data_IF_288767846825
#
_entry.id   IF_288767846825
#
_cell.length_a   1.000
_cell.length_b   1.000
_cell.length_c   1.000
_cell.angle_alpha   90.00
_cell.angle_beta   90.00
_cell.angle_gamma   90.00
#
_symmetry.space_group_name_H-M   'P 1'
#
loop_
_entity.id
_entity.type
_entity.pdbx_description
1 polymer ?
#
# COMPACT_ATOMS: atom_id res chain seq x y z
N UNK A 1 -3.53 -7.04 14.59
CA UNK A 1 -3.50 -6.05 13.24
C UNK A 1 -3.17 -6.65 11.79
N UNK A 2 -4.36 -6.39 11.08
CA UNK A 2 -4.72 -7.38 9.56
C UNK A 2 -4.63 -5.72 8.92
N UNK A 3 -3.81 -6.28 7.80
CA UNK A 3 -3.62 -5.78 6.54
C UNK A 3 -4.60 -5.76 5.50
N UNK A 4 -5.04 -4.85 5.07
CA UNK A 4 -5.83 -5.26 3.74
C UNK A 4 -5.07 -4.19 2.67
N UNK A 5 -5.48 -4.72 1.25
CA UNK A 5 -4.61 -4.53 -0.05
C UNK A 5 -5.59 -4.90 -1.29
N UNK A 6 -6.59 -5.28 -0.70
CA UNK A 6 -8.11 -5.39 -1.76
C UNK A 6 -8.51 -4.36 -2.31
N UNK A 7 -8.78 -4.50 -3.77
CA UNK A 7 -9.17 -3.44 -4.69
C UNK A 7 -10.58 -2.75 -3.97
N UNK A 8 -11.54 -3.77 -3.69
CA UNK A 8 -12.56 -3.16 -2.47
C UNK A 8 -12.45 -1.88 -1.41
N UNK A 9 -10.87 -2.29 -0.75
CA UNK A 9 -10.70 -1.12 0.00
C UNK A 9 -9.86 -0.06 -0.35
N UNK A 10 -9.96 0.24 -1.80
CA UNK A 10 -9.43 1.44 -1.91
C UNK A 10 -10.60 2.17 -2.54
N UNK A 11 -11.80 1.87 -2.85
CA UNK A 11 -12.87 3.12 -3.69
C UNK A 11 -14.11 2.47 -2.83
N UNK A 12 -14.76 3.55 -2.38
CA UNK A 12 -15.93 3.87 -1.92
C UNK A 12 -17.18 3.03 -1.92
N UNK A 13 -17.69 2.37 -0.71
CA UNK A 13 -19.26 1.54 -1.33
C UNK A 13 -20.35 2.42 -1.46
N UNK A 14 -20.31 3.62 -1.71
CA UNK A 14 -21.47 4.53 -2.12
C UNK A 14 -20.81 5.08 -3.53
N UNK A 15 -19.99 4.26 -4.22
CA UNK A 15 -19.21 4.85 -5.67
C UNK A 15 -20.62 4.64 -6.69
N UNK A 16 -21.15 5.35 -7.62
CA UNK A 16 -21.89 4.94 -8.59
C UNK A 16 -21.11 3.82 -9.82
N UNK A 17 -20.30 4.28 -9.75
CA UNK A 17 -19.30 3.69 -10.92
C UNK A 17 -18.49 2.01 -10.32
N UNK A 18 -18.51 2.02 -9.05
CA UNK A 18 -18.19 0.63 -8.83
C UNK A 18 -19.31 -0.36 -8.80
N UNK A 19 -20.66 0.65 -8.33
CA UNK A 19 -21.84 -0.05 -8.73
C UNK A 19 -22.36 -0.91 -9.93
N UNK A 20 -21.77 -0.18 -10.64
CA UNK A 20 -22.02 -0.01 -12.16
C UNK A 20 -21.13 -1.25 -12.87
N UNK A 21 -19.94 -1.40 -12.40
CA UNK A 21 -18.89 -2.13 -12.66
C UNK A 21 -19.29 -3.85 -11.93
N UNK A 22 -19.55 -3.60 -10.51
CA UNK A 22 -20.09 -5.24 -10.40
C UNK A 22 -21.18 -5.63 -10.71
N UNK A 23 -22.72 -4.77 -10.96
CA UNK A 23 -23.08 -5.27 -11.83
C UNK A 23 -23.25 -6.06 -13.40
N UNK A 24 -22.20 -5.12 -13.91
CA UNK A 24 -21.60 -6.06 -15.45
C UNK A 24 -20.54 -6.88 -15.00
N UNK A 25 -19.89 -7.04 -13.89
CA UNK A 25 -19.26 -8.01 -13.92
C UNK A 25 -19.70 -9.41 -13.04
N UNK A 26 -21.12 -8.86 -12.52
CA UNK A 26 -22.13 -10.31 -12.44
C UNK A 26 -22.36 -10.74 -13.50
N UNK A 27 -22.96 -10.14 -14.88
CA UNK A 27 -23.54 -10.75 -15.67
C UNK A 27 -22.48 -11.31 -16.47
N UNK A 28 -21.27 -11.04 -16.53
CA UNK A 28 -20.35 -11.47 -17.41
C UNK A 28 -18.97 -11.99 -16.68
N UNK A 29 -19.10 -12.15 -15.63
CA UNK A 29 -18.54 -13.21 -14.24
C UNK A 29 -16.88 -13.21 -15.12
N UNK A 30 -16.13 -11.92 -15.09
CA UNK A 30 -14.64 -12.24 -15.08
C UNK A 30 -13.97 -12.42 -13.55
N UNK A 31 -13.69 -13.93 -13.97
CA UNK A 31 -12.82 -14.55 -12.88
C UNK A 31 -11.50 -13.88 -12.51
N UNK A 32 -10.95 -13.56 -11.59
CA UNK A 32 -9.87 -13.16 -11.21
C UNK A 32 -8.45 -13.76 -12.06
N UNK A 33 -7.68 -13.40 -12.67
CA UNK A 33 -6.44 -13.59 -13.17
C UNK A 33 -5.28 -13.41 -13.14
N UNK A 34 -4.02 -14.07 -13.45
CA UNK A 34 -2.58 -13.92 -13.19
C UNK A 34 -2.00 -13.46 -15.05
N UNK A 35 -1.19 -12.92 -15.44
CA UNK A 35 -0.71 -13.01 -16.33
C UNK A 35 1.39 -12.74 -16.05
N UNK A 36 1.15 -14.24 -17.47
CA UNK A 36 2.50 -14.36 -17.07
C UNK A 36 3.23 -14.15 -18.91
N UNK A 37 4.11 -12.92 -18.63
CA UNK A 37 4.63 -12.78 -20.09
C UNK A 37 6.02 -13.77 -19.99
N UNK A 38 6.18 -14.26 -21.49
CA UNK A 38 6.85 -15.02 -21.78
C UNK A 38 7.93 -14.23 -23.44
N UNK A 39 9.25 -13.89 -22.70
CA UNK A 39 10.28 -13.43 -23.39
C UNK A 39 11.07 -14.68 -23.84
N UNK A 40 10.77 -15.58 -24.89
CA UNK A 40 11.83 -16.52 -25.19
C UNK A 40 13.07 -16.16 -26.02
N UNK A 41 13.97 -16.69 -25.33
CA UNK A 41 15.48 -16.42 -26.20
C UNK A 41 15.30 -17.36 -27.74
N UNK A 42 15.07 -17.79 -28.16
CA UNK A 42 14.44 -17.91 -29.81
C UNK A 42 12.86 -17.59 -30.51
N UNK A 43 12.89 -17.86 -31.48
CA UNK A 43 12.09 -17.93 -32.22
C UNK A 43 10.41 -18.42 -31.25
N UNK A 44 9.53 -17.23 -31.23
CA UNK A 44 8.73 -17.76 -30.57
C UNK A 44 7.77 -18.85 -31.53
N UNK A 45 7.95 -18.69 -32.57
CA UNK A 45 7.12 -20.01 -33.43
C UNK A 45 7.59 -20.73 -33.98
N UNK A 46 9.16 -20.86 -33.56
CA UNK A 46 9.79 -22.39 -33.97
C UNK A 46 9.25 -23.83 -32.67
N UNK A 47 9.20 -24.75 -33.59
CA UNK A 47 8.64 -26.06 -32.90
C UNK A 47 9.67 -26.49 -31.62
N UNK A 48 10.57 -25.84 -31.36
CA UNK A 48 11.24 -25.98 -29.65
C UNK A 48 10.45 -25.08 -28.55
N UNK A 49 10.36 -23.85 -29.21
CA UNK A 49 9.42 -23.18 -27.93
C UNK A 49 8.04 -22.79 -28.03
N UNK A 50 7.55 -23.52 -29.33
CA UNK A 50 6.36 -23.68 -29.06
C UNK A 50 6.11 -24.96 -28.21
N UNK A 51 6.82 -26.10 -27.91
CA UNK A 51 6.97 -27.39 -27.68
C UNK A 51 7.13 -27.00 -25.67
N UNK A 52 8.32 -25.69 -25.52
CA UNK A 52 8.42 -25.33 -24.13
C UNK A 52 7.35 -24.22 -23.75
N UNK A 53 6.14 -23.75 -24.79
CA UNK A 53 5.38 -23.10 -24.07
C UNK A 53 4.55 -24.05 -23.83
N UNK A 54 4.08 -25.25 -24.51
CA UNK A 54 3.43 -26.53 -23.75
C UNK A 54 3.43 -26.70 -22.50
N UNK A 55 4.63 -27.20 -21.95
CA UNK A 55 5.32 -27.60 -20.88
C UNK A 55 5.15 -26.47 -19.88
N UNK A 56 5.30 -25.35 -19.89
CA UNK A 56 4.90 -24.62 -19.19
C UNK A 56 3.44 -24.51 -19.07
N UNK A 57 2.19 -24.03 -19.91
CA UNK A 57 0.82 -24.48 -19.75
C UNK A 57 0.55 -25.60 -19.00
N UNK A 58 1.00 -26.79 -19.36
CA UNK A 58 0.74 -27.76 -18.72
C UNK A 58 1.19 -28.20 -17.29
N UNK A 59 2.36 -27.42 -16.30
CA UNK A 59 2.98 -27.41 -15.48
C UNK A 59 2.06 -25.62 -14.66
N UNK A 60 1.36 -24.65 -15.53
CA UNK A 60 0.59 -24.13 -14.85
C UNK A 60 -1.00 -24.16 -14.30
N UNK A 61 -1.50 -25.50 -15.68
CA UNK A 61 -2.35 -26.01 -15.41
C UNK A 61 -2.68 -26.77 -13.90
N UNK A 62 -1.48 -27.76 -13.97
CA UNK A 62 -1.85 -28.24 -12.49
C UNK A 62 -1.50 -27.27 -11.28
N UNK A 63 -1.42 -26.05 -10.95
CA UNK A 63 -1.24 -25.31 -9.96
C UNK A 63 -2.40 -25.14 -9.25
N UNK A 64 -2.89 -25.60 -7.79
CA UNK A 64 -3.67 -25.67 -7.09
C UNK A 64 -4.50 -24.13 -7.11
N UNK A 65 -5.78 -23.72 -7.58
CA UNK A 65 -6.63 -22.66 -7.59
C UNK A 65 -6.16 -21.94 -9.06
N UNK A 66 -5.69 -22.56 -10.23
CA UNK A 66 -5.37 -22.33 -11.35
C UNK A 66 -7.04 -23.40 -11.53
N UNK A 67 -8.08 -22.73 -12.86
CA UNK A 67 -8.89 -23.22 -13.67
C UNK A 67 -8.52 -23.79 -14.66
N UNK A 68 -7.96 -22.59 -15.54
CA UNK A 68 -7.65 -22.96 -17.13
C UNK A 68 -6.30 -21.99 -17.41
N UNK A 69 -5.50 -22.16 -18.57
CA UNK A 69 -4.07 -20.96 -18.58
C UNK A 69 -4.97 -21.28 -20.34
N UNK A 70 -5.09 -19.68 -20.49
CA UNK A 70 -4.96 -19.70 -21.79
C UNK A 70 -3.70 -18.94 -22.65
N UNK A 71 -3.25 -19.16 -23.83
CA UNK A 71 -2.47 -18.75 -24.16
C UNK A 71 -2.25 -19.14 -25.83
N UNK A 72 -1.51 -18.59 -26.47
CA UNK A 72 -1.18 -18.39 -28.14
C UNK A 72 -1.70 -19.66 -28.92
N UNK A 73 -0.89 -20.55 -27.89
CA UNK A 73 -0.90 -22.25 -28.28
C UNK A 73 -2.64 -22.66 -28.58
N UNK A 74 -3.36 -22.03 -27.91
CA UNK A 74 -4.85 -21.94 -28.03
C UNK A 74 -5.63 -21.11 -29.08
N UNK A 75 -5.27 -20.48 -29.80
CA UNK A 75 -5.93 -19.43 -30.36
C UNK A 75 -6.19 -19.85 -31.58
N UNK A 76 -7.10 -20.21 -32.32
CA UNK A 76 -8.12 -20.56 -33.24
C UNK A 76 -7.52 -19.84 -34.37
N UNK A 77 -6.34 -19.98 -35.36
CA UNK A 77 -5.99 -19.74 -36.43
C UNK A 77 -7.27 -19.78 -37.88
N UNK A 78 -7.54 -18.68 -38.17
CA UNK A 78 -8.52 -18.59 -39.11
C UNK A 78 -7.73 -18.31 -40.75
N UNK A 79 -6.73 -17.97 -40.94
CA UNK A 79 -5.75 -17.48 -42.29
C UNK A 79 -4.59 -17.69 -42.55
N UNK A 80 -4.51 -19.61 -41.99
CA UNK A 80 -2.33 -20.04 -41.62
C UNK A 80 -2.94 -21.25 -41.82
N UNK A 81 -3.18 -21.54 -43.15
CA UNK A 81 -3.83 -21.09 -44.32
C UNK A 81 -5.27 -20.91 -44.43
N UNK A 82 -5.72 -19.87 -44.72
CA UNK A 82 -7.19 -19.93 -45.10
C UNK A 82 -8.34 -20.92 -44.94
N UNK A 83 -9.41 -20.75 -44.44
CA UNK A 83 -9.97 -21.84 -44.02
C UNK A 83 -11.47 -21.59 -44.89
N UNK A 84 -12.10 -22.84 -45.03
CA UNK A 84 -13.86 -22.15 -45.62
C UNK A 84 -14.76 -21.77 -44.31
N UNK A 85 -15.56 -21.13 -44.25
CA UNK A 85 -16.55 -21.32 -43.30
C UNK A 85 -16.99 -22.82 -42.94
N UNK A 86 -17.42 -23.90 -43.56
CA UNK A 86 -17.63 -25.16 -43.39
C UNK A 86 -16.53 -26.22 -43.13
N UNK A 87 -15.11 -25.31 -42.81
CA UNK A 87 -13.85 -25.87 -42.17
C UNK A 87 -13.92 -25.49 -40.48
N UNK A 88 -14.04 -24.17 -40.60
CA UNK A 88 -14.43 -23.50 -39.24
C UNK A 88 -15.03 -24.49 -38.33
N UNK A 89 -16.71 -24.50 -39.17
CA UNK A 89 -17.19 -25.46 -38.26
C UNK A 89 -17.39 -26.50 -37.44
N UNK A 90 -15.70 -27.26 -38.12
CA UNK A 90 -15.75 -28.70 -37.78
C UNK A 90 -14.22 -28.95 -37.31
N UNK A 91 -13.38 -28.07 -37.14
CA UNK A 91 -11.99 -28.05 -36.73
C UNK A 91 -11.48 -27.02 -36.96
N UNK A 92 -10.99 -26.20 -35.56
CA UNK A 92 -10.02 -24.88 -35.82
C UNK A 92 -8.94 -25.04 -35.41
N UNK A 93 -8.38 -24.79 -36.08
CA UNK A 93 -6.45 -24.59 -36.00
C UNK A 93 -6.07 -24.47 -35.29
N UNK A 94 -5.00 -24.58 -34.12
CA UNK A 94 -4.26 -23.82 -33.80
C UNK A 94 -3.06 -23.98 -34.01
N UNK A 95 -1.82 -23.31 -33.56
CA UNK A 95 -0.61 -23.32 -33.13
C UNK A 95 0.40 -24.67 -33.17
N UNK A 96 -0.13 -25.42 -33.09
CA UNK A 96 0.20 -26.66 -32.65
C UNK A 96 0.12 -27.93 -33.65
N UNK A 97 -1.03 -27.18 -34.75
CA UNK A 97 -1.56 -28.62 -35.91
C UNK A 97 -0.21 -28.75 -36.56
N UNK A 98 -0.34 -29.88 -37.04
CA UNK A 98 1.00 -30.29 -38.18
C UNK A 98 0.21 -29.61 -39.91
N UNK A 99 -0.36 -29.22 -39.97
CA UNK A 99 -1.51 -28.64 -41.08
C UNK A 99 -1.07 -27.38 -41.13
N UNK A 100 -1.10 -26.14 -39.95
CA UNK A 100 -0.86 -24.86 -39.91
C UNK A 100 0.87 -24.74 -40.62
N UNK A 101 0.71 -23.38 -41.28
CA UNK A 101 1.89 -22.63 -41.62
C UNK A 101 2.23 -21.59 -40.86
N UNK A 102 3.61 -21.51 -40.05
CA UNK A 102 4.15 -21.13 -38.79
C UNK A 102 4.03 -19.24 -39.49
N UNK A 103 4.69 -19.28 -40.91
CA UNK A 103 4.94 -18.14 -41.10
C UNK A 103 3.36 -17.28 -41.04
N UNK A 104 2.49 -17.57 -41.79
CA UNK A 104 0.96 -17.50 -41.98
C UNK A 104 0.64 -17.34 -40.26
N UNK A 105 0.32 -18.16 -39.63
CA UNK A 105 0.24 -17.68 -38.20
C UNK A 105 1.06 -16.40 -37.65
N UNK A 106 2.31 -16.54 -37.74
CA UNK A 106 2.89 -15.36 -37.51
C UNK A 106 2.43 -13.94 -37.69
N UNK A 107 2.05 -14.17 -39.09
CA UNK A 107 1.29 -12.60 -40.05
C UNK A 107 -0.12 -11.95 -39.08
N UNK A 108 -0.83 -13.65 -38.75
CA UNK A 108 -2.03 -13.58 -38.58
C UNK A 108 -2.25 -13.23 -36.96
N UNK A 109 -1.10 -13.37 -36.14
CA UNK A 109 -0.62 -12.84 -34.73
C UNK A 109 -0.30 -11.35 -34.48
N UNK A 110 0.36 -10.82 -35.69
CA UNK A 110 0.80 -9.93 -35.99
C UNK A 110 -0.15 -8.72 -36.29
N UNK A 111 -1.84 -9.23 -37.51
CA UNK A 111 -2.32 -8.45 -37.87
C UNK A 111 -3.92 -8.57 -37.28
N UNK A 112 -4.08 -9.90 -36.38
CA UNK A 112 -5.47 -10.11 -35.98
C UNK A 112 -5.49 -9.05 -34.99
N UNK A 113 -6.74 -8.42 -34.78
CA UNK A 113 -7.21 -7.36 -33.85
C UNK A 113 -7.57 -7.96 -32.15
N UNK A 114 -7.74 -9.52 -32.63
CA UNK A 114 -7.92 -10.77 -31.39
C UNK A 114 -7.09 -10.97 -30.82
N UNK A 115 -5.57 -10.81 -31.79
CA UNK A 115 -4.30 -11.23 -30.81
C UNK A 115 -2.96 -10.39 -30.49
N UNK A 116 -3.50 -9.46 -31.63
CA UNK A 116 -2.27 -8.38 -31.71
C UNK A 116 -2.92 -8.05 -30.24
N UNK A 117 -1.37 -7.42 -29.42
CA UNK A 117 -1.54 -6.83 -28.05
C UNK A 117 -2.55 -7.47 -26.71
N UNK A 118 -3.18 -8.97 -27.39
CA UNK A 118 -3.52 -9.35 -26.15
C UNK A 118 -2.54 -11.00 -25.83
N UNK A 119 -2.38 -11.37 -27.00
CA UNK A 119 -1.71 -12.90 -26.54
C UNK A 119 -0.04 -12.91 -27.18
N UNK A 120 0.13 -11.43 -27.93
CA UNK A 120 1.47 -11.06 -28.74
C UNK A 120 1.59 -10.21 -28.66
N UNK A 121 2.68 -9.38 -28.65
CA UNK A 121 3.30 -8.20 -29.06
C UNK A 121 2.93 -7.58 -30.68
N UNK A 122 3.15 -6.59 -30.95
CA UNK A 122 3.38 -6.25 -32.21
C UNK A 122 3.98 -7.13 -33.17
N UNK A 123 5.23 -7.14 -32.47
CA UNK A 123 6.33 -7.97 -33.63
C UNK A 123 6.37 -9.63 -33.23
N UNK A 124 5.12 -10.06 -32.61
CA UNK A 124 4.99 -11.83 -32.28
C UNK A 124 6.08 -11.75 -31.66
N UNK A 125 7.13 -11.25 -30.83
CA UNK A 125 8.10 -11.68 -30.23
C UNK A 125 8.37 -12.12 -28.28
N UNK A 126 7.14 -11.34 -28.14
CA UNK A 126 6.79 -11.88 -26.62
C UNK A 126 5.20 -12.66 -26.81
N UNK A 127 4.51 -13.16 -26.09
CA UNK A 127 3.47 -13.90 -25.75
C UNK A 127 3.14 -14.19 -24.04
N UNK A 128 1.71 -13.71 -23.97
CA UNK A 128 0.97 -13.86 -22.55
C UNK A 128 0.47 -15.08 -22.49
N UNK A 129 0.43 -15.76 -21.22
CA UNK A 129 0.11 -16.70 -20.85
C UNK A 129 -1.34 -16.30 -19.84
N UNK A 130 -2.55 -16.12 -20.03
CA UNK A 130 -3.38 -15.49 -18.93
C UNK A 130 -3.75 -16.94 -18.20
N UNK A 131 -3.54 -16.72 -16.68
CA UNK A 131 -3.76 -18.26 -15.79
C UNK A 131 -4.96 -17.66 -15.17
N UNK A 132 -6.27 -17.97 -15.64
CA UNK A 132 -7.58 -17.84 -14.72
C UNK A 132 -8.05 -18.74 -13.48
N UNK A 133 -8.11 -18.14 -12.72
CA UNK A 133 -8.78 -18.65 -11.27
C UNK A 133 -9.41 -18.94 -11.07
N UNK A 134 -9.76 -20.16 -10.09
CA UNK A 134 -11.17 -20.35 -9.13
C UNK A 134 -11.70 -19.33 -8.73
N UNK A 135 -12.79 -19.43 -9.30
CA UNK A 135 -13.79 -18.18 -9.03
C UNK A 135 -14.20 -18.76 -7.20
N UNK A 136 -14.33 -17.57 -6.84
CA UNK A 136 -14.56 -17.63 -4.91
C UNK A 136 -16.27 -17.11 -4.82
N UNK A 137 -16.79 -18.55 -5.49
CA UNK A 137 -18.17 -18.25 -5.02
C UNK A 137 -19.22 -18.19 -3.78
N UNK A 138 -18.55 -18.23 -2.56
CA UNK A 138 -18.60 -18.34 -1.23
C UNK A 138 -18.26 -16.75 -0.93
N UNK A 139 -17.48 -16.01 -1.21
CA UNK A 139 -16.95 -14.55 -1.25
C UNK A 139 -18.09 -13.78 -2.00
N UNK A 140 -18.11 -14.16 -3.65
CA UNK A 140 -19.15 -13.61 -4.01
C UNK A 140 -20.33 -13.13 -3.86
N UNK A 141 -20.90 -14.58 -2.93
CA UNK A 141 -22.29 -14.72 -2.52
C UNK A 141 -22.72 -13.67 -1.40
N UNK A 142 -21.78 -13.64 -0.86
CA UNK A 142 -21.93 -12.99 0.50
C UNK A 142 -21.49 -11.39 0.29
N UNK A 143 -20.85 -10.78 -0.87
CA UNK A 143 -21.11 -9.86 -1.34
C UNK A 143 -22.21 -8.92 -1.95
N UNK A 144 -22.56 -9.87 -2.70
CA UNK A 144 -24.12 -9.99 -3.74
C UNK A 144 -24.92 -10.06 -2.38
N UNK A 145 -24.82 -10.18 -0.92
CA UNK A 145 -26.34 -10.45 -0.02
C UNK A 145 -25.76 -9.02 0.32
N UNK A 146 -24.93 -8.79 1.20
CA UNK A 146 -24.37 -7.25 1.44
C UNK A 146 -25.04 -6.10 0.81
N UNK A 147 -25.11 -6.43 -0.63
CA UNK A 147 -25.70 -5.18 -1.19
C UNK A 147 -26.97 -5.06 -1.12
N UNK A 148 -27.77 -6.58 -1.24
CA UNK A 148 -29.45 -6.57 -0.83
C UNK A 148 -29.68 -6.15 0.45
N UNK A 149 -29.07 -6.28 1.28
CA UNK A 149 -28.99 -5.86 2.43
C UNK A 149 -28.62 -4.15 2.90
N UNK A 150 -27.98 -3.75 2.08
CA UNK A 150 -27.54 -1.80 1.62
C UNK A 150 -29.06 -1.25 0.55
N UNK A 151 -29.65 -1.83 0.40
CA UNK A 151 -30.30 -1.46 -0.95
C UNK A 151 -31.68 -1.33 0.28
N UNK A 152 -31.69 -2.12 1.01
CA UNK A 152 -33.12 -2.44 2.02
C UNK A 152 -32.36 -1.33 3.40
N UNK A 153 -31.30 -1.31 3.42
CA UNK A 153 -31.14 0.08 4.57
C UNK A 153 -31.40 1.68 3.78
N UNK A 154 -30.90 1.80 2.83
CA UNK A 154 -31.26 3.24 2.01
C UNK A 154 -32.78 2.84 1.46
N UNK A 155 -33.80 1.93 1.97
CA UNK A 155 -35.28 2.02 1.36
C UNK A 155 -36.27 2.55 2.48
N UNK A 156 -37.70 2.59 2.33
CA UNK A 156 -38.27 2.62 3.53
C UNK A 156 -38.30 1.40 4.47
N UNK A 157 -37.99 0.21 3.76
CA UNK A 157 -38.42 -0.70 4.50
C UNK A 157 -37.22 -1.07 5.53
N UNK A 158 -36.32 -0.41 5.70
CA UNK A 158 -35.37 -0.51 6.81
C UNK A 158 -35.90 -0.52 8.07
N UNK A 159 -35.30 -1.64 8.86
CA UNK A 159 -35.96 -1.78 10.13
C UNK A 159 -34.04 -2.42 11.22
N UNK A 160 -34.02 -1.28 11.66
CA UNK A 160 -32.86 -1.38 12.22
C UNK A 160 -32.09 -2.38 13.65
N UNK A 161 -32.97 -3.23 14.03
CA UNK A 161 -32.91 -4.84 14.57
C UNK A 161 -32.63 -5.30 14.32
N UNK A 162 -33.29 -5.51 12.67
CA UNK A 162 -32.87 -6.82 11.98
C UNK A 162 -31.69 -6.80 10.62
N UNK A 163 -31.49 -5.59 10.32
CA UNK A 163 -30.65 -5.40 8.76
C UNK A 163 -29.15 -4.99 9.57
N UNK A 164 -29.25 -4.17 10.65
CA UNK A 164 -27.76 -4.28 11.54
C UNK A 164 -27.29 -5.20 11.98
N UNK A 165 -27.98 -6.19 12.25
CA UNK A 165 -27.08 -7.59 12.45
C UNK A 165 -26.96 -8.31 11.85
N UNK A 166 -27.87 -8.27 10.09
CA UNK A 166 -27.51 -9.36 8.92
C UNK A 166 -26.69 -8.56 8.75
N UNK A 167 -26.29 -6.64 8.18
CA UNK A 167 -24.80 -6.40 8.09
C UNK A 167 -23.65 -6.55 8.87
N UNK A 168 -23.55 -6.58 10.50
CA UNK A 168 -22.67 -7.18 10.81
C UNK A 168 -22.49 -8.38 11.09
N UNK A 169 -23.23 -9.20 10.74
CA UNK A 169 -22.87 -11.44 10.71
C UNK A 169 -22.47 -11.08 8.86
N UNK A 170 -23.15 -10.45 8.04
CA UNK A 170 -22.25 -10.79 6.84
C UNK A 170 -21.42 -10.10 6.36
N UNK A 171 -20.88 -8.67 7.33
CA UNK A 171 -19.77 -8.21 7.16
C UNK A 171 -18.40 -9.10 7.85
N UNK A 172 -18.66 -9.75 8.84
CA UNK A 172 -17.79 -10.87 9.85
C UNK A 172 -17.43 -11.88 9.11
N UNK A 173 -18.50 -12.62 7.78
CA UNK A 173 -18.23 -13.54 6.60
C UNK A 173 -17.24 -13.28 6.01
N UNK A 174 -17.74 -11.88 5.26
CA UNK A 174 -16.87 -11.04 3.93
C UNK A 174 -15.28 -11.44 4.66
N UNK A 175 -15.02 -10.83 5.57
CA UNK A 175 -14.05 -10.41 6.38
C UNK A 175 -13.31 -12.03 6.71
N UNK A 176 -13.95 -13.01 7.27
CA UNK A 176 -13.32 -14.29 7.43
C UNK A 176 -12.55 -14.96 6.01
N UNK A 177 -13.79 -14.66 4.78
CA UNK A 177 -13.54 -15.13 3.57
C UNK A 177 -12.19 -14.20 2.87
N UNK A 178 -12.15 -13.39 2.70
CA UNK A 178 -11.25 -12.52 2.41
C UNK A 178 -9.82 -12.55 2.87
N UNK A 179 -9.78 -12.72 4.17
CA UNK A 179 -8.35 -13.48 5.03
C UNK A 179 -7.91 -14.86 4.34
N UNK A 180 -9.34 -15.78 4.48
CA UNK A 180 -8.81 -16.97 3.85
C UNK A 180 -8.15 -17.27 2.12
N UNK A 181 -8.92 -16.07 1.77
CA UNK A 181 -8.50 -16.02 0.24
C UNK A 181 -7.22 -15.45 0.29
N UNK A 182 -6.74 -14.21 1.12
CA UNK A 182 -5.51 -14.04 1.09
C UNK A 182 -4.30 -14.80 1.05
N UNK A 183 -4.50 -16.05 2.10
CA UNK A 183 -3.41 -17.17 2.08
C UNK A 183 -3.46 -17.97 0.96
N UNK A 184 -4.92 -18.19 0.72
CA UNK A 184 -4.75 -19.31 -0.72
C UNK A 184 -3.77 -18.14 -1.92
N UNK A 185 -4.70 -17.35 -2.50
CA UNK A 185 -3.37 -16.16 -2.99
C UNK A 185 -2.23 -16.19 -2.72
N UNK A 186 -1.72 -15.73 -1.93
CA UNK A 186 -0.42 -16.00 -1.73
C UNK A 186 0.48 -17.50 -2.04
N UNK A 187 0.56 -18.44 -1.69
CA UNK A 187 0.50 -19.67 -1.54
C UNK A 187 0.08 -19.79 -3.04
N UNK A 188 -0.81 -19.61 -3.89
CA UNK A 188 -0.71 -19.72 -5.42
C UNK A 188 -0.08 -18.89 -6.32
N UNK A 189 0.42 -17.99 -5.43
CA UNK A 189 1.78 -16.62 -6.32
C UNK A 189 2.53 -17.05 -6.09
N UNK A 190 3.40 -17.67 -4.87
CA UNK A 190 4.46 -18.41 -4.60
C UNK A 190 4.86 -20.24 -5.43
N UNK A 191 3.54 -20.70 -5.64
CA UNK A 191 3.84 -21.76 -6.30
C UNK A 191 4.66 -21.37 -7.72
N UNK A 192 3.62 -20.11 -8.30
CA UNK A 192 3.49 -20.11 -9.84
C UNK A 192 4.89 -19.33 -9.95
N UNK A 193 5.58 -18.43 -8.77
CA UNK A 193 6.82 -18.06 -9.20
C UNK A 193 7.87 -19.34 -9.00
N UNK A 194 7.57 -20.13 -8.09
CA UNK A 194 8.51 -21.57 -8.34
C UNK A 194 8.73 -22.17 -9.29
N UNK A 195 7.14 -22.51 -9.82
CA UNK A 195 6.82 -23.38 -10.83
C UNK A 195 7.78 -22.38 -12.71
N UNK A 196 7.64 -20.99 -12.42
CA UNK A 196 8.54 -19.97 -13.45
C UNK A 196 9.56 -19.93 -13.40
N UNK A 197 10.70 -20.37 -12.19
CA UNK A 197 11.77 -20.39 -12.20
C UNK A 197 12.42 -21.81 -12.65
N UNK A 198 11.60 -22.64 -12.90
CA UNK A 198 12.39 -23.89 -13.45
C UNK A 198 12.03 -23.65 -14.86
N UNK A 199 11.81 -22.99 -15.62
CA UNK A 199 11.57 -22.77 -16.71
C UNK A 199 12.84 -21.39 -17.14
N UNK A 200 13.64 -20.63 -16.61
CA UNK A 200 14.08 -19.74 -16.90
C UNK A 200 15.04 -19.79 -17.74
N UNK A 201 15.32 -21.11 -18.31
CA UNK A 201 16.26 -21.60 -19.31
C UNK A 201 16.05 -21.25 -20.18
N UNK A 202 14.53 -21.43 -20.33
CA UNK A 202 13.65 -21.19 -22.00
C UNK A 202 13.87 -19.65 -22.69
N UNK A 203 13.92 -18.77 -21.22
CA UNK A 203 13.56 -16.95 -21.75
C UNK A 203 13.29 -16.54 -20.32
N UNK A 204 13.53 -15.84 -20.19
CA UNK A 204 12.61 -14.56 -18.99
C UNK A 204 10.89 -14.44 -19.44
N UNK A 205 10.79 -14.68 -17.55
CA UNK A 205 9.78 -15.12 -17.59
C UNK A 205 9.18 -13.89 -16.50
N UNK A 206 7.76 -12.75 -16.42
CA UNK A 206 7.44 -12.02 -16.05
C UNK A 206 5.73 -12.03 -15.43
N UNK A 207 5.99 -11.76 -14.14
CA UNK A 207 4.10 -12.25 -13.63
C UNK A 207 3.78 -10.89 -13.18
N UNK A 208 2.79 -10.74 -13.73
CA UNK A 208 1.75 -9.73 -13.89
C UNK A 208 0.16 -10.29 -12.87
N UNK A 209 -0.93 -9.03 -12.87
CA UNK A 209 -2.21 -9.18 -12.66
C UNK A 209 -2.49 -8.94 -11.48
N UNK A 210 -3.90 -8.52 -11.07
CA UNK A 210 -4.43 -7.64 -10.09
C UNK A 210 -4.00 -8.81 -8.76
N UNK A 211 -4.12 -10.28 -8.98
CA UNK A 211 -4.58 -11.29 -7.76
C UNK A 211 -2.56 -10.94 -7.13
N UNK A 212 -2.11 -10.62 -7.81
CA UNK A 212 -0.38 -10.47 -7.88
C UNK A 212 -0.01 -9.50 -7.11
N UNK A 213 -0.42 -8.36 -7.65
CA UNK A 213 -0.40 -6.45 -7.23
C UNK A 213 -1.10 -6.75 -5.63
N UNK A 214 -2.01 -7.52 -5.49
CA UNK A 214 -2.42 -7.06 -4.10
C UNK A 214 -1.73 -8.09 -3.29
N UNK A 215 -1.27 -9.37 -3.90
CA UNK A 215 -0.69 -10.18 -2.71
C UNK A 215 0.91 -9.27 -2.28
N UNK A 216 1.62 -8.92 -3.08
CA UNK A 216 2.53 -8.35 -3.20
C UNK A 216 2.86 -7.02 -2.32
N UNK A 217 1.43 -6.05 -2.90
CA UNK A 217 1.31 -5.28 -2.01
C UNK A 217 1.39 -5.35 -0.47
N UNK A 218 0.42 -6.26 0.01
CA UNK A 218 0.67 -6.78 1.53
C UNK A 218 2.55 -7.19 2.01
N UNK A 219 3.10 -8.01 1.28
CA UNK A 219 4.19 -8.20 1.76
C UNK A 219 5.11 -7.27 1.53
N UNK A 220 5.16 -5.70 0.60
CA UNK A 220 6.10 -4.69 0.94
C UNK A 220 5.39 -3.53 1.91
N UNK A 221 4.19 -3.82 2.50
CA UNK A 221 3.72 -2.75 3.74
C UNK A 221 4.23 -3.99 5.01
N UNK A 222 4.37 -4.90 4.82
CA UNK A 222 4.29 -5.81 6.49
C UNK A 222 6.66 -4.97 6.18
N UNK A 223 6.70 -5.66 5.04
CA UNK A 223 8.63 -5.01 4.91
C UNK A 223 8.92 -3.35 5.26
N UNK A 224 7.85 -2.87 4.34
CA UNK A 224 7.98 -1.67 4.90
C UNK A 224 8.00 -0.72 6.19
N UNK A 225 6.85 -1.35 7.17
CA UNK A 225 6.37 -1.28 8.47
C UNK A 225 8.10 -2.27 9.18
N UNK A 226 8.27 -2.98 8.98
CA UNK A 226 9.37 -3.71 9.58
C UNK A 226 10.68 -2.77 9.52
N UNK A 227 10.91 -1.99 8.24
CA UNK A 227 12.55 -1.58 7.85
C UNK A 227 12.38 -0.20 8.41
N UNK A 228 11.23 0.20 7.52
CA UNK A 228 11.04 2.18 8.07
C UNK A 228 10.37 2.51 10.06
N UNK A 229 10.39 1.13 10.70
CA UNK A 229 10.00 1.93 12.04
C UNK A 229 11.45 1.90 12.52
N UNK A 230 12.05 0.28 12.21
CA UNK A 230 13.57 0.68 12.60
C UNK A 230 14.18 1.25 12.47
N UNK A 231 14.64 1.72 11.37
CA UNK A 231 15.19 2.76 10.79
C UNK A 231 14.91 4.13 11.43
N UNK A 232 13.33 4.92 11.48
CA UNK A 232 13.38 5.78 12.31
C UNK A 232 13.28 5.68 13.52
N UNK A 233 12.92 4.56 14.09
CA UNK A 233 14.19 4.25 15.48
C UNK A 233 15.37 4.37 15.96
N UNK A 234 16.55 4.39 15.29
CA UNK A 234 17.49 4.31 15.06
C UNK A 234 18.33 5.68 14.52
N UNK A 235 17.42 6.42 14.37
CA UNK A 235 17.70 7.66 13.46
C UNK A 235 17.31 8.44 14.88
N UNK A 236 16.39 8.24 15.65
CA UNK A 236 15.99 9.25 17.06
C UNK A 236 16.80 9.04 17.99
N UNK A 237 17.27 6.91 18.05
CA UNK A 237 18.80 6.89 19.03
C UNK A 237 19.88 7.44 18.96
N UNK A 238 20.56 7.96 17.63
CA UNK A 238 21.36 8.44 17.22
C UNK A 238 20.99 10.16 17.51
N UNK A 239 20.00 10.58 17.32
CA UNK A 239 19.50 12.12 17.39
C UNK A 239 19.74 12.61 18.76
N UNK A 240 18.58 11.96 19.57
CA UNK A 240 18.32 12.22 20.84
C UNK A 240 20.13 11.96 21.83
N UNK A 241 20.79 10.61 21.33
CA UNK A 241 21.97 10.54 21.96
C UNK A 241 23.26 11.74 21.79
N UNK A 242 22.80 12.04 20.55
CA UNK A 242 23.69 13.61 20.62
C UNK A 242 23.17 14.58 21.19
N UNK A 243 21.71 14.90 21.44
CA UNK A 243 21.31 16.35 21.82
C UNK A 243 21.10 16.21 23.43
N UNK A 244 21.04 14.92 23.58
CA UNK A 244 21.12 14.80 25.20
C UNK A 244 22.29 14.68 25.96
N UNK A 245 23.14 13.37 25.14
CA UNK A 245 24.56 12.98 25.79
C UNK A 245 23.83 11.90 26.76
N UNK A 246 23.02 11.72 27.40
CA UNK A 246 22.76 11.06 28.52
C UNK A 246 21.71 9.79 28.44
N UNK A 247 21.55 8.19 28.93
CA UNK A 247 20.85 7.34 28.20
C UNK A 247 19.62 7.68 28.63
N UNK A 248 19.11 7.95 30.03
CA UNK A 248 18.03 7.75 30.34
C UNK A 248 17.26 9.07 29.46
N UNK A 249 17.62 10.37 29.16
CA UNK A 249 16.88 11.02 28.13
C UNK A 249 16.35 10.84 27.10
N UNK A 250 16.77 9.41 26.38
CA UNK A 250 17.13 9.11 25.15
C UNK A 250 15.98 7.75 24.90
N UNK A 251 16.17 7.15 26.74
CA UNK A 251 15.43 5.86 26.52
C UNK A 251 14.17 6.50 26.72
N UNK A 252 13.92 7.20 27.94
CA UNK A 252 12.32 8.02 27.85
C UNK A 252 11.29 7.55 26.72
N UNK A 253 11.60 9.23 26.25
CA UNK A 253 10.61 9.29 24.74
C UNK A 253 10.94 7.59 24.00
N UNK A 254 11.80 7.01 23.66
CA UNK A 254 11.62 5.62 22.86
C UNK A 254 10.84 4.81 23.44
N UNK A 255 10.96 4.90 25.04
CA UNK A 255 10.11 3.47 25.69
C UNK A 255 8.44 3.84 25.44
N UNK A 256 8.45 5.42 25.82
CA UNK A 256 7.19 6.15 25.91
C UNK A 256 6.09 6.13 24.41
N UNK A 257 7.21 6.41 23.61
CA UNK A 257 6.40 6.02 22.07
C UNK A 257 6.67 4.49 21.72
N UNK A 258 7.13 3.62 22.13
CA UNK A 258 6.85 2.41 21.42
C UNK A 258 5.75 1.73 22.33
N UNK A 259 5.39 2.10 23.74
CA UNK A 259 4.26 1.77 24.62
C UNK A 259 3.08 2.40 24.01
N UNK A 260 3.16 3.86 23.68
CA UNK A 260 2.15 4.40 22.54
C UNK A 260 1.89 3.83 21.23
N UNK A 261 2.53 3.71 20.81
CA UNK A 261 2.38 2.56 19.57
C UNK A 261 1.35 1.23 19.65
N UNK A 262 1.96 0.71 20.80
CA UNK A 262 1.51 -0.95 21.21
C UNK A 262 -0.07 -0.52 21.57
N UNK A 263 -0.62 0.70 22.54
CA UNK A 263 -1.82 1.32 22.89
C UNK A 263 -2.85 1.06 21.44
N UNK A 264 -1.35 2.30 20.93
CA UNK A 264 -2.72 2.33 19.17
C UNK A 264 -2.73 1.62 18.20
N UNK A 265 -1.78 0.47 18.13
CA UNK A 265 -2.18 -0.65 17.61
C UNK A 265 -3.27 -1.92 17.92
N UNK A 266 -2.92 -2.04 19.60
CA UNK A 266 -3.68 -2.77 19.92
C UNK A 266 -5.16 -2.14 20.15
N UNK A 267 -5.63 -0.52 20.21
CA UNK A 267 -7.20 -0.19 19.64
C UNK A 267 -7.57 -0.31 18.52
N UNK A 268 -6.72 -0.23 17.53
CA UNK A 268 -6.86 -0.69 15.71
C UNK A 268 -7.32 -1.60 15.71
N UNK A 269 -6.84 -2.72 16.50
CA UNK A 269 -7.03 -4.42 16.42
C UNK A 269 -8.51 -4.72 17.32
N UNK A 270 -8.74 -3.50 18.54
CA UNK A 270 -10.14 -4.22 18.52
C UNK A 270 -10.82 -3.33 18.09
N UNK A 271 -10.66 -2.49 17.56
CA UNK A 271 -12.23 -1.40 16.43
C UNK A 271 -11.65 -2.52 15.47
N UNK A 272 -11.04 -3.04 15.15
CA UNK A 272 -11.37 -4.15 14.12
C UNK A 272 -10.99 -3.37 12.38
N UNK A 273 -9.53 -1.90 12.63
CA UNK A 273 -9.57 -1.04 11.85
C UNK A 273 -8.36 -1.71 10.85
N UNK A 274 -8.39 -1.81 9.38
CA UNK A 274 -7.76 -2.89 8.70
C UNK A 274 -6.76 -1.65 8.33
N UNK A 275 -5.33 -1.56 8.28
CA UNK A 275 -4.11 -0.94 7.60
C UNK A 275 -4.03 -1.38 6.41
N UNK A 276 -4.63 -0.32 5.21
CA UNK A 276 -4.37 -0.17 4.05
C UNK A 276 -2.75 0.10 4.03
N UNK A 277 -2.67 0.01 2.51
CA UNK A 277 -1.27 0.68 1.83
C UNK A 277 -1.26 2.14 2.22
N UNK A 278 -1.92 3.36 2.24
CA UNK A 278 -1.67 4.10 2.22
C UNK A 278 -1.79 4.80 3.70
N UNK A 279 -2.68 3.98 4.41
CA UNK A 279 -2.32 4.18 6.23
C UNK A 279 -1.50 3.54 6.87
N UNK A 280 -0.62 2.43 6.08
CA UNK A 280 0.70 1.87 6.17
C UNK A 280 1.50 3.05 7.44
N UNK A 281 2.32 3.90 6.70
CA UNK A 281 2.99 5.01 7.26
C UNK A 281 2.14 5.43 8.53
N UNK A 282 1.12 5.08 8.97
CA UNK A 282 0.55 5.90 10.54
C UNK A 282 1.80 5.62 11.80
N UNK A 283 2.48 4.07 11.63
CA UNK A 283 2.82 4.07 12.91
C UNK A 283 4.26 5.26 13.07
N UNK A 284 4.44 5.13 11.69
CA UNK A 284 6.47 6.16 11.97
C UNK A 284 5.73 7.45 12.10
N UNK A 285 4.55 8.16 11.69
CA UNK A 285 4.22 9.41 11.82
C UNK A 285 3.45 9.51 13.63
N UNK A 286 3.40 8.37 14.02
CA UNK A 286 2.72 8.91 15.64
C UNK A 286 3.58 8.61 16.30
N UNK A 287 4.79 7.53 16.07
CA UNK A 287 6.10 7.59 16.50
C UNK A 287 6.99 9.07 16.57
N UNK A 288 6.74 9.82 15.52
CA UNK A 288 7.37 11.32 15.07
C UNK A 288 6.73 11.96 16.56
N UNK A 289 5.29 11.92 16.08
CA UNK A 289 4.50 12.77 17.15
C UNK A 289 4.69 12.83 18.47
N UNK A 290 4.80 11.30 19.20
CA UNK A 290 4.87 10.94 20.26
C UNK A 290 5.63 11.46 21.12
N UNK A 291 6.90 11.01 20.16
CA UNK A 291 8.40 11.58 20.52
C UNK A 291 8.70 12.92 20.53
N UNK A 292 7.91 13.36 19.79
CA UNK A 292 8.14 15.04 19.96
C UNK A 292 7.69 16.06 21.25
N UNK A 293 6.13 15.09 21.36
CA UNK A 293 5.77 15.78 22.52
C UNK A 293 6.44 15.18 23.63
N UNK A 294 6.97 14.63 23.99
CA UNK A 294 7.98 13.87 24.87
C UNK A 294 9.45 14.54 24.93
N UNK A 295 9.90 14.77 24.20
CA UNK A 295 10.87 15.72 24.05
C UNK A 295 10.37 17.57 24.39
N UNK A 296 9.56 17.98 24.31
CA UNK A 296 8.94 19.06 24.87
C UNK A 296 8.74 19.34 25.91
N UNK A 297 8.36 18.01 26.79
CA UNK A 297 8.21 18.03 28.11
C UNK A 297 9.83 18.15 28.76
N UNK A 298 10.60 17.23 28.36
CA UNK A 298 12.08 16.86 28.24
C UNK A 298 12.56 18.08 28.48
N UNK A 299 13.02 18.68 27.40
CA UNK A 299 13.45 19.90 27.09
C UNK A 299 13.10 21.32 28.21
N UNK A 300 11.74 21.26 28.54
CA UNK A 300 11.22 21.81 29.48
C UNK A 300 11.70 21.93 30.57
N UNK A 301 11.64 20.54 31.17
CA UNK A 301 12.18 20.23 32.52
C UNK A 301 13.32 20.29 32.86
N UNK A 302 14.19 20.18 32.03
CA UNK A 302 15.68 20.38 32.29
C UNK A 302 15.71 22.29 32.30
N UNK A 303 15.16 22.86 31.60
CA UNK A 303 15.32 24.58 31.43
C UNK A 303 14.63 25.02 32.86
N UNK A 304 13.66 24.37 33.34
CA UNK A 304 13.33 24.30 34.84
C UNK A 304 14.64 23.84 36.08
N UNK A 305 14.89 22.78 35.92
CA UNK A 305 15.86 22.42 36.61
C UNK A 305 17.29 23.00 36.66
N UNK A 306 17.83 23.38 35.86
CA UNK A 306 18.65 24.68 35.54
C UNK A 306 18.37 26.07 36.53
N UNK A 307 16.71 26.62 36.31
CA UNK A 307 16.76 27.77 36.47
C UNK A 307 15.92 27.92 37.86
N UNK A 308 16.08 26.99 38.61
CA UNK A 308 15.09 26.64 40.25
C UNK A 308 15.76 25.71 40.51
N UNK A 309 17.66 25.14 41.12
CA UNK A 309 17.85 24.36 41.86
C UNK A 309 16.85 23.95 42.97
N UNK A 310 16.80 24.92 43.84
CA UNK A 310 16.10 24.50 44.68
C UNK A 310 14.80 23.93 45.21
N UNK A 311 13.79 23.82 43.64
CA UNK A 311 12.60 22.79 43.83
C UNK A 311 12.70 21.46 44.25
N UNK A 312 11.96 21.02 44.80
CA UNK A 312 11.57 19.51 44.74
C UNK A 312 11.63 18.80 43.22
N UNK A 313 11.96 17.98 42.80
CA UNK A 313 11.49 17.09 41.55
C UNK A 313 10.41 17.31 41.33
N UNK A 314 9.33 16.84 42.12
CA UNK A 314 7.62 16.82 42.40
C UNK A 314 7.33 17.72 41.56
N UNK A 315 7.65 19.03 42.33
CA UNK A 315 7.26 20.48 42.45
C UNK A 315 7.76 20.63 40.41
N UNK A 316 9.21 20.33 40.44
CA UNK A 316 9.64 20.80 38.72
C UNK A 316 8.77 20.09 37.87
N UNK A 317 8.97 18.76 37.91
CA UNK A 317 7.98 17.60 36.81
C UNK A 317 6.37 18.68 36.78
N UNK A 318 5.70 18.92 38.04
CA UNK A 318 4.09 19.45 37.85
C UNK A 318 4.44 20.63 37.12
N UNK A 319 5.09 21.74 37.02
CA UNK A 319 5.38 23.02 36.46
C UNK A 319 5.56 22.60 35.24
N UNK A 320 6.49 21.68 34.47
CA UNK A 320 6.91 21.44 33.51
C UNK A 320 5.65 21.13 32.60
N UNK A 321 4.41 20.23 33.37
CA UNK A 321 3.27 19.84 32.87
C UNK A 321 2.15 20.85 33.01
N UNK A 322 2.21 21.81 33.54
CA UNK A 322 1.50 23.13 34.02
C UNK A 322 1.58 24.13 32.60
N UNK A 323 3.18 24.41 32.24
CA UNK A 323 3.49 25.22 31.14
C UNK A 323 3.48 24.52 29.72
N UNK A 324 3.47 23.36 29.71
CA UNK A 324 3.98 22.26 28.06
C UNK A 324 2.14 22.15 28.17
N UNK A 325 1.37 21.63 28.72
CA UNK A 325 -0.03 21.43 28.75
C UNK A 325 -0.73 22.25 27.56
N UNK A 326 -0.98 23.77 27.89
CA UNK A 326 -1.35 24.49 26.50
C UNK A 326 -1.19 24.33 25.04
N UNK A 327 0.83 24.77 25.33
CA UNK A 327 1.30 24.55 23.76
C UNK A 327 1.04 23.60 23.12
N UNK A 328 1.29 22.55 23.93
CA UNK A 328 0.92 20.77 23.39
C UNK A 328 -0.38 20.44 23.23
N UNK A 329 -0.75 20.90 23.81
CA UNK A 329 -3.07 20.72 23.39
C UNK A 329 -2.94 21.59 22.07
N UNK A 330 -2.50 22.69 21.95
CA UNK A 330 -2.76 23.15 20.77
C UNK A 330 -2.57 22.45 19.58
N UNK A 331 -1.00 22.06 19.78
CA UNK A 331 -0.32 21.78 18.69
C UNK A 331 -1.64 20.01 18.53
N UNK A 332 -1.56 19.21 19.15
CA UNK A 332 -2.28 18.52 19.06
C UNK A 332 -3.65 18.45 18.89
N UNK A 333 -4.19 19.67 19.26
CA UNK A 333 -5.54 19.61 18.28
C UNK A 333 -5.25 19.91 16.91
N UNK A 334 -4.90 20.82 16.38
CA UNK A 334 -4.42 21.02 15.10
C UNK A 334 -4.04 20.22 14.58
N UNK A 335 -3.29 19.43 14.94
CA UNK A 335 -3.07 18.21 13.90
C UNK A 335 -4.16 17.21 14.07
N UNK A 336 -5.05 17.08 14.97
CA UNK A 336 -6.02 16.26 15.10
C UNK A 336 -7.15 16.77 14.16
N UNK A 337 -7.45 17.97 13.98
CA UNK A 337 -8.54 18.82 13.06
C UNK A 337 -8.00 18.97 11.70
N UNK A 338 -6.58 18.73 11.19
CA UNK A 338 -5.82 18.88 10.06
C UNK A 338 -6.11 17.39 9.52
N UNK A 339 -6.02 16.48 10.37
CA UNK A 339 -6.04 14.55 10.04
C UNK A 339 -7.48 14.77 10.13
N UNK A 340 -8.44 14.97 10.72
CA UNK A 340 -10.00 14.55 10.47
C UNK A 340 -10.35 15.46 9.35
N UNK A 341 -9.72 17.08 8.57
CA UNK A 341 -10.52 17.13 7.36
C UNK A 341 -10.20 15.55 6.11
N UNK A 342 -9.47 15.22 6.43
CA UNK A 342 -9.26 13.75 5.41
C UNK A 342 -10.64 12.83 5.43
N UNK A 343 -11.30 13.24 6.45
CA UNK A 343 -12.69 12.47 6.34
C UNK A 343 -13.60 12.64 5.65
N UNK A 344 -13.28 13.98 4.96
CA UNK A 344 -14.08 14.55 3.33
C UNK A 344 -13.61 14.28 2.01
N UNK A 345 -12.67 13.70 2.15
CA UNK A 345 -12.11 13.09 0.89
C UNK A 345 -12.91 12.07 0.38
N UNK A 346 -13.08 11.83 -0.90
CA UNK A 346 -13.51 10.54 -1.76
C UNK A 346 -12.82 8.86 -1.60
N UNK A 347 -11.80 9.57 -1.23
CA UNK A 347 -10.62 7.62 -1.30
C UNK A 347 -10.74 7.08 0.12
N UNK A 348 -11.22 6.21 0.21
CA UNK A 348 -11.81 5.37 1.22
C UNK A 348 -10.23 5.30 2.51
N UNK A 349 -8.77 4.85 1.42
CA UNK A 349 -7.75 4.87 2.31
C UNK A 349 -7.54 6.07 2.82
N UNK A 350 -7.54 7.17 2.55
CA UNK A 350 -7.10 8.62 2.94
C UNK A 350 -8.36 8.71 4.22
N UNK A 351 -9.39 8.09 4.12
CA UNK A 351 -10.14 8.60 5.45
C UNK A 351 -10.12 7.95 6.07
N UNK A 352 -9.91 6.30 6.12
CA UNK A 352 -8.70 5.60 6.82
C UNK A 352 -7.64 5.72 7.37
N UNK A 353 -6.88 6.32 6.87
CA UNK A 353 -5.24 7.05 7.76
C UNK A 353 -5.82 7.93 8.20
N UNK A 354 -7.18 8.78 7.97
CA UNK A 354 -7.29 10.44 8.84
C UNK A 354 -8.05 9.75 10.39
N UNK A 355 -8.66 8.78 10.12
CA UNK A 355 -9.16 8.33 11.48
C UNK A 355 -7.88 8.08 12.40
N UNK A 356 -7.38 6.73 12.03
CA UNK A 356 -6.37 6.40 12.64
C UNK A 356 -5.48 7.59 13.31
N UNK A 357 -4.71 8.45 12.49
CA UNK A 357 -4.50 9.25 13.11
C UNK A 357 -4.43 10.12 14.04
N UNK A 358 -6.35 10.64 14.08
CA UNK A 358 -6.61 11.06 14.96
C UNK A 358 -6.75 10.39 16.21
N UNK A 359 -7.03 9.14 16.31
CA UNK A 359 -7.11 8.60 17.73
C UNK A 359 -5.46 8.28 18.22
N UNK A 360 -4.72 8.01 17.12
CA UNK A 360 -3.19 8.02 17.45
C UNK A 360 -2.89 9.37 17.76
N UNK A 361 -2.75 10.50 17.78
CA UNK A 361 -2.52 11.93 18.17
C UNK A 361 -3.06 11.58 19.65
N UNK A 362 -4.74 11.68 19.78
CA UNK A 362 -5.06 11.34 20.65
C UNK A 362 -4.49 10.66 21.93
N UNK A 363 -4.06 9.02 21.66
CA UNK A 363 -3.61 8.56 22.41
C UNK A 363 -2.13 8.87 22.64
N UNK A 364 -1.15 9.67 21.98
CA UNK A 364 0.32 10.15 21.92
C UNK A 364 -0.32 11.17 22.82
N UNK A 365 -1.16 12.10 22.70
CA UNK A 365 -1.29 13.13 24.00
C UNK A 365 -1.31 13.02 25.21
N UNK A 366 -2.33 12.05 26.00
CA UNK A 366 -2.99 11.76 26.83
C UNK A 366 -1.47 10.45 27.48
N UNK A 367 -0.96 9.73 27.02
CA UNK A 367 0.01 9.07 27.48
C UNK A 367 1.39 9.57 27.41
N UNK A 368 1.51 10.60 26.26
CA UNK A 368 2.81 11.23 26.73
C UNK A 368 2.73 12.05 27.99
N UNK A 369 1.97 13.13 28.09
CA UNK A 369 1.19 13.86 29.73
C UNK A 369 1.01 13.33 30.91
N UNK A 370 1.24 11.71 30.75
CA UNK A 370 1.33 10.74 31.73
C UNK A 370 2.35 9.83 31.96
N UNK A 371 2.66 9.16 31.18
CA UNK A 371 4.23 8.16 30.87
C UNK A 371 5.33 9.01 31.52
N UNK A 372 5.59 10.05 30.54
CA UNK A 372 7.40 11.35 30.55
C UNK A 372 6.94 11.66 32.10
N UNK A 373 5.94 11.94 32.95
CA UNK A 373 6.01 12.78 33.97
C UNK A 373 6.14 11.81 34.99
N UNK A 374 5.49 10.86 35.04
CA UNK A 374 5.88 9.65 36.08
C UNK A 374 7.57 9.22 35.78
N UNK A 375 8.04 8.79 34.35
CA UNK A 375 9.47 8.35 33.79
C UNK A 375 10.75 9.60 34.62
N UNK A 376 10.00 10.74 34.90
CA UNK A 376 10.43 11.70 34.79
C UNK A 376 10.82 11.83 36.88
N UNK A 377 9.90 11.58 37.82
CA UNK A 377 10.05 11.14 38.74
C UNK A 377 10.65 9.88 39.28
N UNK A 378 10.47 8.64 38.79
CA UNK A 378 11.13 7.56 39.10
C UNK A 378 12.36 7.37 38.66
N UNK A 379 13.11 7.97 37.45
CA UNK A 379 14.05 7.94 37.20
C UNK A 379 14.76 8.92 36.58
N UNK A 380 14.86 10.18 37.11
CA UNK A 380 16.14 11.31 37.32
C UNK A 380 16.73 11.32 38.93
N UNK A 381 17.53 11.31 38.55
CA UNK A 381 18.45 11.83 40.14
C UNK A 381 18.63 13.48 40.15
N UNK A 382 18.88 13.39 41.76
CA UNK A 382 18.90 14.91 42.16
C UNK A 382 20.30 15.38 42.06
N UNK A 383 21.11 14.98 41.79
CA UNK A 383 22.76 15.66 40.88
C UNK A 383 22.84 15.50 39.67
N UNK A 384 21.77 16.32 38.57
CA UNK A 384 22.54 16.56 37.68
C UNK A 384 23.52 17.80 37.38
N UNK A 385 25.12 17.43 37.45
CA UNK A 385 25.75 18.23 36.94
C UNK A 385 24.66 18.90 35.15
N UNK A 386 25.14 19.67 35.08
CA UNK A 386 25.34 21.01 33.61
C UNK A 386 25.77 19.68 32.65
N UNK A 387 24.46 19.77 31.48
CA UNK A 387 25.32 19.39 30.03
C UNK A 387 25.31 20.56 29.12
N UNK A 388 26.57 20.53 28.96
CA UNK A 388 26.43 21.41 27.96
C UNK A 388 25.92 21.65 27.06
N UNK A 389 24.67 22.25 26.74
CA UNK A 389 23.45 22.06 25.47
C UNK A 389 24.14 22.45 24.44
N UNK A 390 24.52 21.24 23.71
CA UNK A 390 25.03 21.95 21.76
C UNK A 390 24.00 22.43 21.23
N UNK A 391 22.39 22.14 21.56
CA UNK A 391 21.73 23.12 20.39
C UNK A 391 21.51 24.84 20.95
N UNK A 392 22.22 25.20 21.96
CA UNK A 392 22.33 26.58 22.61
C UNK A 392 22.97 27.67 21.26
N UNK A 393 24.55 26.70 21.51
CA UNK A 393 25.23 27.11 20.57
C UNK A 393 24.98 27.53 19.02
N UNK A 394 24.26 26.76 18.67
CA UNK A 394 23.38 26.47 17.69
C UNK A 394 22.30 27.67 17.11
N UNK A 395 21.47 27.39 17.69
CA UNK A 395 20.14 28.49 17.89
C UNK A 395 20.65 30.25 18.14
N UNK A 396 21.73 30.11 19.28
CA UNK A 396 22.21 31.58 19.23
C UNK A 396 23.37 32.24 17.61
N UNK A 397 23.76 31.17 17.17
CA UNK A 397 23.98 31.33 16.15
C UNK A 397 23.04 31.44 14.60
N UNK A 398 22.25 31.25 14.42
CA UNK A 398 20.95 31.25 13.98
C UNK A 398 20.36 32.18 14.08
N UNK A 399 20.14 32.84 15.43
CA UNK A 399 19.24 33.72 16.01
C UNK A 399 19.84 34.66 15.40
N UNK A 400 21.47 35.07 15.42
CA UNK A 400 21.97 36.45 15.54
C UNK A 400 22.59 36.22 14.23
N UNK A 401 22.58 35.11 13.22
CA UNK A 401 22.58 35.51 11.29
C UNK A 401 21.00 35.87 11.39
N UNK A 402 20.05 35.74 11.89
CA UNK A 402 18.55 36.25 11.54
C UNK A 402 18.80 37.77 11.37
N UNK A 403 19.00 38.01 12.80
CA UNK A 403 19.24 39.52 13.29
C UNK A 403 19.89 40.53 12.35
N UNK A 404 20.86 39.75 12.30
CA UNK A 404 22.55 40.97 11.19
C UNK A 404 22.13 40.57 10.16
N UNK A 405 21.26 39.83 9.35
CA UNK A 405 20.99 39.51 7.99
C UNK A 405 19.41 39.03 7.72
N UNK A 406 18.36 39.71 8.19
CA UNK A 406 16.77 40.33 8.13
C UNK A 406 16.29 40.41 7.11
N UNK A 407 16.82 41.42 6.54
CA UNK A 407 16.23 41.94 5.42
C UNK A 407 17.02 40.87 4.30
N UNK A 408 17.77 40.24 4.34
CA UNK A 408 18.26 38.99 3.28
C UNK A 408 17.46 38.35 3.37
N UNK A 409 17.69 37.35 4.45
CA UNK A 409 16.55 36.48 4.82
C UNK A 409 15.28 36.52 4.12
N UNK A 410 14.33 37.35 4.59
CA UNK A 410 13.31 37.98 3.51
C UNK A 410 13.09 37.80 2.20
N UNK A 411 13.89 38.43 1.83
CA UNK A 411 14.02 38.86 0.62
C UNK A 411 14.12 37.41 -0.04
N UNK A 412 14.98 36.39 0.20
CA UNK A 412 15.28 34.86 -0.32
C UNK A 412 14.33 33.88 -0.17
N UNK A 413 13.59 34.82 1.22
CA UNK A 413 12.32 33.63 1.08
C UNK A 413 11.04 34.03 0.52
N UNK A 414 10.94 35.75 -0.15
CA UNK A 414 10.30 36.12 -1.00
C UNK A 414 10.52 35.42 -2.27
N UNK A 415 12.33 35.51 -2.89
CA UNK A 415 12.18 34.85 -4.25
C UNK A 415 11.61 33.17 -4.09
N UNK A 416 11.91 32.45 -3.23
CA UNK A 416 11.62 31.20 -2.94
C UNK A 416 10.45 31.05 -3.23
N UNK A 417 9.59 31.86 -2.23
CA UNK A 417 7.97 31.35 -2.75
C UNK A 417 7.60 32.01 -4.00
N UNK A 418 8.52 32.84 -4.55
CA UNK A 418 7.06 32.76 -6.51
C UNK A 418 8.44 31.88 -7.05
N UNK A 419 9.42 31.48 -6.58
CA UNK A 419 9.92 30.16 -7.73
C UNK A 419 9.01 28.78 -7.14
N UNK A 420 8.18 28.89 -6.08
CA UNK A 420 7.48 27.88 -5.41
C UNK A 420 6.11 28.21 -6.25
N UNK A 421 5.35 29.16 -6.46
CA UNK A 421 4.40 29.36 -6.92
C UNK A 421 4.36 29.23 -8.42
N UNK A 422 5.68 29.30 -8.98
CA UNK A 422 5.63 28.64 -10.57
C UNK A 422 6.22 27.04 -10.85
N UNK A 423 6.97 26.79 -9.89
CA UNK A 423 6.77 25.42 -9.53
C UNK A 423 5.42 24.72 -9.64
N UNK A 424 4.11 25.30 -8.63
CA UNK A 424 3.06 24.73 -8.72
C UNK A 424 2.12 24.61 -10.13
N UNK A 425 2.55 25.90 -10.84
CA UNK A 425 2.18 25.87 -12.25
C UNK A 425 2.18 25.25 -13.30
N UNK A 426 3.70 24.21 -12.77
CA UNK A 426 4.05 23.18 -13.82
C UNK A 426 3.53 21.48 -13.23
N UNK A 427 3.06 21.48 -11.94
CA UNK A 427 2.47 20.10 -11.23
C UNK A 427 1.32 19.71 -12.09
N UNK A 428 1.74 18.59 -12.93
CA UNK A 428 0.96 17.68 -13.46
C UNK A 428 0.45 16.69 -12.18
N UNK A 429 -1.08 16.33 -12.61
CA UNK A 429 -1.35 14.96 -11.75
C UNK A 429 -1.35 13.92 -12.43
N UNK A 430 -0.78 12.84 -11.96
CA UNK A 430 -0.51 11.84 -12.99
C UNK A 430 -0.71 10.75 -12.01
N UNK A 431 -1.56 9.35 -12.16
CA UNK A 431 -2.29 8.84 -11.23
C UNK A 431 -1.83 7.47 -11.64
N UNK A 432 -0.33 7.12 -12.66
CA UNK A 432 -0.45 5.58 -13.34
C UNK A 432 0.17 5.31 -11.74
N UNK A 433 -0.69 3.59 -11.39
CA UNK A 433 -0.20 3.09 -10.51
C UNK A 433 0.91 1.78 -10.46
N UNK A 434 1.58 1.81 -12.00
CA UNK A 434 3.41 1.63 -12.12
C UNK A 434 4.02 2.27 -11.13
N UNK A 435 3.86 3.69 -11.09
CA UNK A 435 4.84 5.15 -10.29
C UNK A 435 4.90 4.60 -8.89
N UNK A 436 3.51 3.56 -8.81
CA UNK A 436 4.24 3.37 -6.80
C UNK A 436 4.76 2.13 -6.72
N UNK A 437 5.83 1.75 -7.49
CA UNK A 437 7.05 0.79 -7.28
C UNK A 437 7.92 1.03 -8.13
N UNK A 438 9.22 0.32 -7.55
CA UNK A 438 10.17 0.94 -7.84
C UNK A 438 10.84 -0.15 -9.38
N UNK A 439 11.41 0.51 -10.19
CA UNK A 439 11.62 -0.13 -11.57
C UNK A 439 12.29 -1.19 -11.78
N UNK A 440 12.95 -1.83 -10.15
CA UNK A 440 13.48 -2.72 -10.28
C UNK A 440 12.98 -3.63 -9.58
N UNK A 441 11.77 -3.63 -9.29
CA UNK A 441 10.50 -5.06 -8.78
C UNK A 441 10.35 -5.59 -10.15
N UNK A 442 9.42 -6.94 -9.63
CA UNK A 442 9.40 -7.48 -11.07
C UNK A 442 7.63 -7.09 -11.25
N UNK A 443 6.86 -6.24 -10.20
CA UNK A 443 5.27 -5.66 -10.59
C UNK A 443 5.66 -5.13 -11.79
N UNK A 444 6.74 -3.63 -11.07
CA UNK A 444 7.19 -2.83 -12.33
C UNK A 444 7.40 -3.20 -13.80
N UNK A 445 8.56 -4.13 -13.64
CA UNK A 445 8.53 -4.59 -15.08
C UNK A 445 7.34 -5.31 -15.73
N UNK A 446 6.46 -6.60 -14.71
CA UNK A 446 5.85 -7.04 -15.72
C UNK A 446 4.62 -5.80 -16.10
N UNK A 447 4.36 -4.93 -15.11
CA UNK A 447 3.39 -3.95 -15.78
C UNK A 447 3.84 -3.05 -16.95
N UNK A 448 5.04 -2.51 -16.91
CA UNK A 448 5.94 -2.05 -17.83
C UNK A 448 5.78 -2.70 -19.29
N UNK A 449 5.68 -4.26 -19.20
CA UNK A 449 6.04 -4.80 -20.35
C UNK A 449 4.50 -4.84 -20.55
N UNK A 450 3.38 -5.11 -20.12
CA UNK A 450 1.96 -4.98 -20.49
C UNK A 450 1.55 -3.92 -20.89
N UNK A 451 1.99 -2.80 -20.53
CA UNK A 451 1.98 -1.29 -21.03
C UNK A 451 2.75 -1.14 -22.56
N UNK A 452 3.52 -1.47 -22.76
CA UNK A 452 4.53 -1.35 -23.86
C UNK A 452 4.09 -1.96 -24.81
N UNK A 453 3.88 -3.35 -24.60
CA UNK A 453 3.79 -4.33 -25.53
C UNK A 453 2.74 -4.79 -25.53
N UNK A 454 1.79 -4.96 -24.55
CA UNK A 454 0.85 -5.99 -24.62
C UNK A 454 -0.32 -5.11 -24.66
N UNK A 455 -1.17 -3.96 -25.01
CA UNK A 455 -2.57 -3.69 -24.86
C UNK A 455 -2.75 -2.87 -23.46
N UNK A 456 -1.94 -3.27 -22.53
CA UNK A 456 -2.24 -2.50 -21.46
C UNK A 456 -2.14 -2.92 -19.88
N UNK A 457 -2.36 -2.47 -18.94
CA UNK A 457 -2.73 -3.26 -17.51
C UNK A 457 -4.15 -2.69 -17.65
N UNK A 458 -4.71 -1.94 -18.04
CA UNK A 458 -6.21 -2.11 -17.86
C UNK A 458 -6.96 -2.85 -19.75
N UNK A 459 -7.37 -3.41 -18.99
CA UNK A 459 -8.10 -4.55 -20.03
C UNK A 459 -9.55 -3.16 -20.29
N UNK A 460 -9.86 -3.01 -21.53
CA UNK A 460 -11.15 -2.34 -21.83
C UNK A 460 -12.14 -3.96 -22.09
N UNK A 461 -12.97 -4.03 -20.80
CA UNK A 461 -14.31 -4.58 -21.42
C UNK A 461 -15.08 -4.27 -22.21
#
# INVERSE_FOLDING_TARGET
>A
FKLDASSDSLVLESDDDLKYYREVNADYSSSDFLIIIFDPKEDLFSDEVISQARQMVDAFERIEGVESVLSYLDAPLLFSPKMSMSELANNLRTIEDDSTDKDLARLEFKNSPLYTELLTDTEASYTAMQLLLEPNYQYEKAVTSRYSILEIVNSNDYNPSIHDEQLKEINLKIKQLNTDSSISRDNLIRTTRTTMQSFEDYGQLYLGGTAMIASDMISFIESDLKYFALGVLMMFIVTLGIIFKKIRWVAMPLISSALIAIVVIGFLGWMDWRVTVVSSNFISLLLIISISLAIHLIVRYQELFETNPALEKRQLVGLTVQQMLKPCFYTALTTIIAFASLNISEIKPVIDFGKMMVAGIFFAFIFSFTLIPIAMILFTSDEEKESKDFSKGITLKFSSFTQRYGTLVLLISILLFSLSLYGISKLTVENRFIDYFKPTTEIYKGMELLDTRLGGTAPLD
#
